data_IF_784430208455
#
_entry.id   IF_784430208455
#
_cell.length_a   1.000
_cell.length_b   1.000
_cell.length_c   1.000
_cell.angle_alpha   90.00
_cell.angle_beta   90.00
_cell.angle_gamma   90.00
#
_symmetry.space_group_name_H-M   'P 1'
#
loop_
_entity.id
_entity.type
_entity.pdbx_description
1 polymer ?
#
# COMPACT_ATOMS: atom_id res chain seq x y z
N UNK A 1 16.95 29.56 13.88
CA UNK A 1 15.43 29.74 13.68
C UNK A 1 14.70 28.46 14.27
N UNK A 2 13.49 29.44 15.43
CA UNK A 2 12.91 28.74 16.09
C UNK A 2 12.24 27.16 15.66
N UNK A 3 12.07 26.29 15.71
CA UNK A 3 11.81 25.05 15.00
C UNK A 3 9.83 25.20 15.29
N UNK A 4 9.48 24.79 14.60
CA UNK A 4 7.80 25.49 14.05
C UNK A 4 7.43 23.68 15.18
N UNK A 5 6.62 23.97 16.23
CA UNK A 5 5.80 23.06 17.24
C UNK A 5 4.69 22.66 16.86
N UNK A 6 3.71 21.70 16.85
CA UNK A 6 3.09 21.30 16.97
C UNK A 6 2.00 22.21 18.35
N UNK A 7 1.07 23.09 17.94
CA UNK A 7 -0.21 23.62 18.90
C UNK A 7 -1.31 23.19 18.38
N UNK A 8 -2.33 23.50 18.96
CA UNK A 8 -3.94 23.66 19.00
C UNK A 8 -4.35 23.92 17.61
N UNK A 9 -3.74 25.10 17.26
CA UNK A 9 -4.90 26.12 16.34
C UNK A 9 -3.73 25.16 14.81
N UNK A 10 -2.83 24.49 14.74
CA UNK A 10 -1.88 23.69 13.91
C UNK A 10 -2.53 22.68 14.05
N UNK A 11 -3.01 21.64 14.60
CA UNK A 11 -3.88 20.78 14.42
C UNK A 11 -5.10 20.67 14.24
N UNK A 12 -6.07 21.84 14.17
CA UNK A 12 -7.14 22.24 13.59
C UNK A 12 -7.30 22.50 12.00
N UNK A 13 -6.05 23.42 11.73
CA UNK A 13 -5.82 23.74 10.56
C UNK A 13 -5.50 22.49 9.68
N UNK A 14 -5.18 21.26 10.52
CA UNK A 14 -4.30 20.69 9.47
C UNK A 14 -5.19 19.35 9.29
N UNK A 15 -6.14 19.07 10.22
CA UNK A 15 -7.02 18.64 10.21
C UNK A 15 -8.22 18.44 9.50
N UNK A 16 -8.62 19.96 9.26
CA UNK A 16 -9.29 21.05 8.23
C UNK A 16 -8.91 20.83 6.66
N UNK A 17 -7.69 20.80 6.40
CA UNK A 17 -6.74 20.79 5.31
C UNK A 17 -6.73 19.00 5.13
N UNK A 18 -7.07 18.12 6.05
CA UNK A 18 -6.50 16.81 5.61
C UNK A 18 -7.79 16.21 5.18
N UNK A 19 -9.08 16.46 5.73
CA UNK A 19 -10.69 16.49 5.74
C UNK A 19 -10.99 17.16 4.21
N UNK A 20 -10.41 18.43 3.83
CA UNK A 20 -10.64 18.51 2.25
C UNK A 20 -10.05 17.90 0.92
N UNK A 21 -8.75 17.47 1.63
CA UNK A 21 -7.79 16.71 0.46
C UNK A 21 -8.03 15.40 0.25
N UNK A 22 -8.75 14.47 1.44
CA UNK A 22 -9.48 13.55 1.28
C UNK A 22 -11.05 13.48 1.42
N UNK A 23 -11.95 13.05 0.19
CA UNK A 23 -13.27 12.91 0.47
C UNK A 23 -13.84 12.55 1.90
N UNK A 24 -13.05 13.25 2.85
CA UNK A 24 -13.92 12.40 4.26
C UNK A 24 -15.02 13.92 5.21
N UNK A 25 -15.11 13.39 6.87
CA UNK A 25 -15.95 14.14 7.40
C UNK A 25 -15.37 14.81 8.28
N UNK A 26 -15.43 16.13 8.89
CA UNK A 26 -15.22 16.67 9.97
C UNK A 26 -15.61 15.76 11.16
N UNK A 27 -16.27 14.74 11.29
CA UNK A 27 -16.87 14.38 12.16
C UNK A 27 -16.45 12.77 12.55
N UNK A 28 -15.51 12.93 11.67
CA UNK A 28 -14.77 11.59 11.40
C UNK A 28 -13.23 11.51 12.40
N UNK A 29 -13.15 12.93 12.61
CA UNK A 29 -12.00 13.49 13.63
C UNK A 29 -12.09 13.01 14.98
N UNK A 30 -13.44 12.85 15.54
CA UNK A 30 -13.85 11.95 17.04
C UNK A 30 -13.58 10.26 16.96
N UNK A 31 -13.42 9.90 15.99
CA UNK A 31 -13.14 8.54 15.80
C UNK A 31 -11.69 7.95 15.00
N UNK A 32 -10.94 7.53 16.05
CA UNK A 32 -9.66 6.63 15.88
C UNK A 32 -9.28 5.49 14.53
N UNK A 33 -10.49 4.85 14.93
CA UNK A 33 -10.40 3.78 13.39
C UNK A 33 -10.44 4.61 11.89
N UNK A 34 -10.95 6.01 12.03
CA UNK A 34 -10.64 6.71 10.65
C UNK A 34 -9.24 7.05 10.54
N UNK A 35 -8.75 7.53 9.28
CA UNK A 35 -7.26 7.99 9.04
C UNK A 35 -7.35 9.52 9.77
N UNK A 36 -8.47 9.66 9.25
CA UNK A 36 -8.82 11.82 10.14
C UNK A 36 -8.78 11.75 11.60
N UNK A 37 -9.17 10.71 12.01
CA UNK A 37 -9.32 10.43 13.42
C UNK A 37 -8.09 9.84 14.13
N UNK A 38 -7.02 9.40 13.57
CA UNK A 38 -6.33 8.41 13.50
C UNK A 38 -4.94 9.23 13.80
N UNK A 39 -4.86 10.26 12.41
CA UNK A 39 -3.96 11.80 12.39
C UNK A 39 -4.78 12.38 13.48
N UNK A 40 -5.63 12.96 13.56
CA UNK A 40 -6.08 13.81 14.54
C UNK A 40 -5.19 13.62 16.37
N UNK A 41 -5.62 12.05 17.01
CA UNK A 41 -4.94 11.77 17.82
C UNK A 41 -3.32 11.20 18.16
N UNK A 42 -2.83 11.50 16.56
CA UNK A 42 -1.40 11.15 16.66
C UNK A 42 -0.93 12.75 17.04
N UNK A 43 -1.40 13.89 16.68
CA UNK A 43 -1.14 14.91 16.62
C UNK A 43 -1.72 15.74 17.93
N UNK A 44 -2.52 15.15 18.45
CA UNK A 44 -2.89 15.54 19.86
C UNK A 44 -1.59 15.01 21.00
N UNK A 45 -1.12 13.90 20.47
CA UNK A 45 -0.22 12.88 21.45
C UNK A 45 1.27 13.78 21.16
N UNK A 46 1.14 14.15 19.92
CA UNK A 46 2.79 15.19 20.31
C UNK A 46 2.60 16.56 20.13
N UNK A 47 1.48 16.95 20.86
CA UNK A 47 1.29 18.45 21.73
C UNK A 47 2.94 19.03 21.92
N UNK A 48 3.21 19.95 21.56
CA UNK A 48 4.39 20.69 22.24
C UNK A 48 5.82 20.34 21.84
N UNK A 49 5.68 19.35 21.35
CA UNK A 49 6.85 18.71 20.01
C UNK A 49 7.23 19.55 18.79
N UNK A 50 8.37 19.27 18.34
CA UNK A 50 8.65 19.94 16.76
C UNK A 50 7.75 19.33 15.86
N UNK A 51 7.57 19.95 14.43
CA UNK A 51 6.91 19.19 13.45
C UNK A 51 8.17 18.16 13.45
N UNK A 52 9.35 18.30 13.33
CA UNK A 52 10.41 17.26 12.14
C UNK A 52 10.39 15.67 13.38
N UNK A 53 10.12 16.15 14.53
CA UNK A 53 9.86 15.01 15.71
C UNK A 53 8.86 14.22 15.38
N UNK A 54 7.92 15.19 15.09
CA UNK A 54 7.01 14.30 14.69
C UNK A 54 6.68 13.62 13.16
N UNK A 55 6.87 14.47 12.47
CA UNK A 55 6.91 13.63 10.92
C UNK A 55 8.38 12.11 10.83
N UNK A 56 9.70 12.30 11.91
CA UNK A 56 10.63 11.05 12.19
C UNK A 56 9.41 10.01 12.88
N UNK A 57 8.71 10.28 13.60
CA UNK A 57 7.63 9.25 14.27
C UNK A 57 6.75 8.73 13.17
N UNK A 58 6.68 9.59 12.28
CA UNK A 58 5.04 9.22 11.12
C UNK A 58 5.89 8.33 10.45
N UNK A 59 7.21 8.51 9.69
CA UNK A 59 8.32 8.00 9.00
C UNK A 59 8.52 6.68 9.45
N UNK A 60 9.28 6.23 11.13
CA UNK A 60 9.03 5.24 11.80
C UNK A 60 7.74 4.61 11.86
N UNK A 61 6.69 4.55 11.41
CA UNK A 61 5.45 3.80 11.56
C UNK A 61 4.84 3.32 10.02
N UNK A 62 5.34 4.05 9.35
CA UNK A 62 5.67 3.83 7.75
C UNK A 62 6.56 3.02 7.05
N UNK A 63 7.75 2.59 8.18
CA UNK A 63 9.07 1.95 7.62
C UNK A 63 8.53 0.38 8.33
N UNK A 64 7.80 -0.26 9.41
CA UNK A 64 7.68 -1.13 9.78
C UNK A 64 6.14 -1.52 8.58
N UNK A 65 5.35 -0.67 8.15
CA UNK A 65 5.01 -1.87 6.78
C UNK A 65 5.28 -2.65 6.37
N UNK A 66 4.55 -3.90 5.76
CA UNK A 66 5.09 -5.00 5.75
C UNK A 66 6.19 -5.38 5.24
N UNK A 67 7.28 -5.98 5.72
CA UNK A 67 8.68 -6.20 5.46
C UNK A 67 8.67 -6.58 4.30
N UNK A 68 9.53 -6.15 3.14
CA UNK A 68 9.82 -6.53 1.70
C UNK A 68 9.98 -8.29 1.61
N UNK A 69 10.54 -8.37 2.49
CA UNK A 69 10.72 -10.22 2.12
C UNK A 69 9.32 -10.82 2.86
N UNK A 70 8.43 -10.27 3.69
CA UNK A 70 7.12 -11.19 3.55
C UNK A 70 6.28 -11.35 2.82
N UNK A 71 6.33 -10.07 2.08
CA UNK A 71 5.59 -9.32 0.98
C UNK A 71 6.48 -10.45 -0.13
N UNK A 72 7.46 -10.55 -0.49
CA UNK A 72 8.06 -11.66 -1.31
C UNK A 72 7.34 -13.23 -1.15
N UNK A 73 7.67 -13.30 0.41
CA UNK A 73 7.08 -14.73 0.26
C UNK A 73 5.26 -15.07 -0.26
N UNK A 74 4.54 -13.86 0.67
CA UNK A 74 2.91 -13.73 0.28
C UNK A 74 2.58 -13.98 -1.25
N UNK A 75 3.67 -13.36 -2.68
CA UNK A 75 3.54 -13.03 -3.69
C UNK A 75 3.40 -14.75 -3.91
N UNK A 76 4.81 -15.41 -3.49
CA UNK A 76 5.05 -16.97 -4.01
C UNK A 76 3.79 -17.71 -3.64
N UNK A 77 3.36 -17.37 -2.65
CA UNK A 77 2.21 -18.05 -2.38
C UNK A 77 0.61 -18.04 -3.19
N UNK A 78 0.67 -16.38 -3.63
CA UNK A 78 -0.24 -16.52 -4.28
C UNK A 78 -0.18 -17.22 -5.92
N UNK A 79 1.42 -17.02 -5.86
CA UNK A 79 1.88 -17.69 -7.72
C UNK A 79 1.53 -18.92 -7.70
N UNK A 80 1.74 -19.36 -6.25
CA UNK A 80 1.85 -21.31 -6.22
C UNK A 80 -0.15 -21.47 -6.50
N UNK A 81 -0.75 -21.13 -6.07
CA UNK A 81 -2.33 -20.90 -6.37
C UNK A 81 -3.03 -20.78 -6.97
N UNK A 82 -1.99 -19.50 -7.90
CA UNK A 82 -2.42 -19.39 -9.66
C UNK A 82 -2.17 -20.37 -11.11
N UNK A 83 -1.16 -21.39 -10.20
CA UNK A 83 -0.79 -22.74 -11.04
C UNK A 83 -1.89 -23.79 -10.79
N UNK A 84 -3.16 -23.52 -9.92
CA UNK A 84 -4.44 -24.17 -9.23
C UNK A 84 -5.27 -23.92 -10.30
N UNK A 85 -5.49 -22.40 -10.19
CA UNK A 85 -6.44 -22.02 -10.34
C UNK A 85 -5.90 -20.59 -10.92
N UNK A 86 -5.97 -20.88 -12.65
CA UNK A 86 -5.41 -19.54 -13.56
C UNK A 86 -6.54 -18.48 -13.04
N UNK A 87 -6.07 -17.28 -13.13
CA UNK A 87 -6.65 -16.01 -13.22
C UNK A 87 -7.16 -15.72 -11.68
N UNK A 88 -7.11 -16.59 -10.62
CA UNK A 88 -6.79 -16.29 -9.48
C UNK A 88 -6.56 -14.92 -8.87
N UNK A 89 -5.24 -14.50 -9.34
CA UNK A 89 -4.56 -13.31 -9.03
C UNK A 89 -5.03 -11.85 -9.26
N UNK A 90 -5.64 -11.80 -10.82
CA UNK A 90 -5.81 -10.95 -11.11
C UNK A 90 -7.62 -10.98 -10.69
N UNK A 91 -8.85 -11.64 -10.49
CA UNK A 91 -9.63 -11.89 -10.08
C UNK A 91 -9.23 -10.99 -8.09
N UNK A 92 -8.54 -12.33 -7.59
CA UNK A 92 -8.41 -11.09 -6.48
C UNK A 92 -7.96 -9.64 -6.16
N UNK A 93 -6.94 -9.34 -7.19
CA UNK A 93 -6.37 -7.70 -7.58
C UNK A 93 -7.78 -6.82 -7.24
N UNK A 94 -8.67 -7.38 -8.32
CA UNK A 94 -9.94 -6.64 -9.06
C UNK A 94 -10.32 -6.19 -7.90
N UNK A 95 -10.67 -7.45 -6.60
CA UNK A 95 -11.69 -7.56 -5.56
C UNK A 95 -10.93 -6.34 -4.39
N UNK A 96 -9.43 -6.10 -4.25
CA UNK A 96 -8.73 -5.72 -3.21
C UNK A 96 -8.51 -4.24 -3.96
N UNK A 97 -9.01 -3.52 -5.66
CA UNK A 97 -9.12 -2.35 -5.66
C UNK A 97 -10.58 -1.73 -5.76
N UNK A 98 -11.70 -2.39 -5.65
CA UNK A 98 -12.49 -2.34 -5.35
C UNK A 98 -13.16 -2.18 -3.24
N UNK A 99 -12.42 -2.59 -3.07
CA UNK A 99 -12.55 -2.88 -1.69
C UNK A 99 -12.13 -1.79 -0.88
N UNK A 100 -10.31 -1.30 -1.36
CA UNK A 100 -9.86 -0.12 -1.55
C UNK A 100 -10.36 0.99 -1.86
N UNK A 101 -11.27 1.33 -2.85
CA UNK A 101 -11.80 2.45 -3.39
C UNK A 101 -13.08 2.96 -2.22
N UNK A 102 -14.09 1.73 -1.85
CA UNK A 102 -15.13 1.56 -0.70
C UNK A 102 -14.42 1.97 0.56
N UNK A 103 -13.28 1.83 0.53
CA UNK A 103 -12.96 2.48 2.21
C UNK A 103 -12.31 3.51 1.85
N UNK A 104 -11.62 3.83 1.11
CA UNK A 104 -11.69 5.41 0.60
C UNK A 104 -12.74 6.39 0.40
N UNK A 105 -13.84 5.74 0.06
CA UNK A 105 -15.17 6.34 0.35
C UNK A 105 -15.98 6.09 1.29
N UNK A 106 -15.16 5.48 2.60
CA UNK A 106 -15.70 5.71 3.84
C UNK A 106 -14.81 6.04 5.14
N UNK A 107 -13.47 6.96 4.25
CA UNK A 107 -12.89 7.39 5.05
C UNK A 107 -12.12 6.26 5.89
N UNK A 108 -12.16 5.35 5.85
CA UNK A 108 -11.77 4.31 6.32
C UNK A 108 -9.90 3.96 6.17
N UNK A 109 -9.12 3.50 7.26
CA UNK A 109 -7.82 2.90 7.05
C UNK A 109 -7.60 2.26 5.29
N UNK A 110 -6.43 2.87 4.87
CA UNK A 110 -6.17 2.34 3.61
C UNK A 110 -4.61 1.28 3.49
N UNK A 111 -4.13 1.37 5.20
CA UNK A 111 -2.96 0.42 4.75
C UNK A 111 -3.04 -1.01 3.97
N UNK A 112 -4.12 -1.44 5.24
CA UNK A 112 -4.32 -3.05 4.82
C UNK A 112 -4.41 -3.33 3.09
N UNK A 113 -5.26 -2.65 2.53
CA UNK A 113 -5.70 -2.47 1.32
C UNK A 113 -4.54 -2.58 0.43
N UNK A 114 -3.68 -1.55 0.77
CA UNK A 114 -2.58 -1.09 -0.40
C UNK A 114 -1.68 -2.24 0.03
N UNK A 115 -1.55 -2.57 1.17
CA UNK A 115 -0.89 -3.61 1.14
C UNK A 115 -1.16 -5.30 0.78
N UNK A 116 -2.45 -5.49 0.54
CA UNK A 116 -3.23 -6.47 -0.39
C UNK A 116 -2.86 -6.30 -2.17
N UNK A 117 -2.93 -5.23 -2.72
CA UNK A 117 -2.73 -5.02 -4.20
C UNK A 117 -1.32 -4.80 -4.38
N UNK A 118 -0.46 -4.61 -3.51
CA UNK A 118 1.11 -4.45 -3.57
C UNK A 118 1.70 -6.04 -3.56
N UNK A 119 1.21 -6.73 -2.68
CA UNK A 119 1.42 -8.28 -2.68
C UNK A 119 1.02 -8.49 -3.92
N UNK A 120 -0.44 -8.36 -4.27
CA UNK A 120 -0.46 -8.99 -5.38
C UNK A 120 -0.31 -8.52 -6.98
N UNK A 121 -0.16 -7.49 -6.87
CA UNK A 121 0.32 -6.93 -8.09
C UNK A 121 2.49 -7.17 -8.05
N UNK A 122 2.77 -7.52 -7.40
CA UNK A 122 4.21 -8.23 -6.85
C UNK A 122 4.17 -9.63 -7.54
N UNK A 123 3.66 -10.29 -7.11
CA UNK A 123 2.97 -11.59 -8.04
C UNK A 123 2.56 -11.75 -9.85
N UNK A 124 1.86 -10.49 -9.83
CA UNK A 124 2.10 -10.87 -11.52
C UNK A 124 3.30 -10.00 -12.09
N UNK A 125 4.05 -9.25 -11.21
CA UNK A 125 4.91 -9.34 -12.24
C UNK A 125 5.97 -9.91 -12.01
N UNK A 126 6.10 -11.49 -11.01
CA UNK A 126 6.92 -12.35 -11.31
C UNK A 126 6.82 -13.20 -12.27
N UNK A 127 5.48 -13.91 -12.31
CA UNK A 127 4.66 -14.22 -13.41
C UNK A 127 4.87 -13.80 -14.97
N UNK A 128 4.83 -12.50 -15.26
CA UNK A 128 5.14 -11.97 -16.26
C UNK A 128 6.40 -11.95 -16.73
N UNK A 129 7.73 -11.95 -15.67
CA UNK A 129 8.93 -12.00 -15.92
C UNK A 129 9.44 -13.38 -16.10
N UNK A 130 8.56 -14.20 -15.16
CA UNK A 130 9.14 -15.65 -15.50
C UNK A 130 9.16 -16.22 -16.80
N UNK A 131 7.12 -15.90 -17.56
CA UNK A 131 6.77 -16.25 -19.19
C UNK A 131 7.72 -15.74 -19.98
N UNK A 132 8.16 -14.66 -19.65
CA UNK A 132 8.76 -13.83 -21.00
C UNK A 132 10.38 -14.48 -20.44
N UNK A 133 11.21 -14.64 -19.56
CA UNK A 133 12.04 -15.53 -20.04
C UNK A 133 12.24 -16.79 -20.54
N UNK A 134 10.86 -17.76 -20.15
CA UNK A 134 10.44 -19.01 -20.47
C UNK A 134 10.60 -18.68 -22.46
N UNK A 135 9.78 -18.06 -22.32
CA UNK A 135 9.71 -17.56 -24.03
C UNK A 135 10.73 -17.63 -24.45
N UNK A 136 11.70 -16.43 -24.21
CA UNK A 136 12.96 -16.50 -24.56
C UNK A 136 13.99 -17.41 -24.73
N UNK A 137 13.75 -18.35 -23.79
CA UNK A 137 15.12 -19.96 -23.86
C UNK A 137 14.28 -20.59 -24.92
N UNK A 138 13.06 -20.46 -24.97
CA UNK A 138 12.15 -21.84 -26.01
C UNK A 138 12.35 -21.09 -27.38
N UNK A 139 12.61 -20.14 -27.80
CA UNK A 139 12.57 -19.51 -28.90
C UNK A 139 14.10 -19.68 -29.69
N UNK A 140 15.00 -19.55 -28.34
CA UNK A 140 16.60 -19.93 -28.73
C UNK A 140 16.43 -21.11 -28.97
N UNK A 141 16.10 -22.22 -28.52
CA UNK A 141 16.16 -23.61 -28.37
C UNK A 141 15.56 -24.14 -29.64
N UNK A 142 14.44 -23.66 -30.03
CA UNK A 142 13.48 -23.97 -31.48
C UNK A 142 14.74 -23.63 -32.76
N UNK A 143 15.09 -22.54 -32.68
CA UNK A 143 16.19 -22.18 -33.60
C UNK A 143 17.44 -22.77 -33.87
N UNK A 144 18.09 -23.08 -32.54
CA UNK A 144 19.42 -24.06 -32.60
C UNK A 144 18.96 -25.33 -33.59
N UNK A 145 17.76 -26.24 -32.83
CA UNK A 145 16.92 -27.50 -33.55
C UNK A 145 16.85 -27.47 -35.08
N UNK A 146 16.53 -26.10 -35.86
CA UNK A 146 16.19 -26.11 -37.43
C UNK A 146 17.52 -25.71 -38.26
N UNK A 147 18.81 -25.85 -37.89
CA UNK A 147 19.92 -25.74 -38.04
C UNK A 147 20.83 -26.56 -38.22
N UNK A 148 20.09 -28.35 -38.21
CA UNK A 148 20.76 -29.28 -38.39
C UNK A 148 19.66 -29.98 -39.33
N UNK A 149 19.44 -29.51 -40.87
CA UNK A 149 19.32 -30.63 -41.86
C UNK A 149 20.06 -30.07 -42.85
#
# INVERSE_FOLDING_TARGET
MPCRRITKEFIIESVQESVSSTSGNLKDADNSGTNIGAYHYMLESNIGKTILEFEEVISSYSQYSLDKRMRSHMALDWIMKEQESPGIISQELQVALRELEEARKAGQELRFYKERKEILSLALSQIYSDQVNSSSWNDQMSLALHGYH
#
